data_IF_927748913353
#
_entry.id   IF_927748913353
#
_cell.length_a   1.000
_cell.length_b   1.000
_cell.length_c   1.000
_cell.angle_alpha   90.00
_cell.angle_beta   90.00
_cell.angle_gamma   90.00
#
_symmetry.space_group_name_H-M   'P 1'
#
loop_
_entity.id
_entity.type
_entity.pdbx_description
1 polymer ?
#
# COMPACT_ATOMS: atom_id res chain seq x y z
N UNK A 1 9.43 11.83 10.69
CA UNK A 1 8.59 12.68 10.12
C UNK A 1 8.28 13.38 11.35
N UNK A 2 8.68 13.10 12.41
CA UNK A 2 8.08 14.56 13.89
C UNK A 2 9.15 15.30 13.85
N UNK A 3 10.50 14.96 13.40
CA UNK A 3 11.54 16.14 13.56
C UNK A 3 11.26 16.80 12.39
N UNK A 4 11.33 16.53 10.99
CA UNK A 4 10.94 17.64 10.05
C UNK A 4 9.52 18.25 9.89
N UNK A 5 8.24 17.42 10.76
CA UNK A 5 7.34 18.21 11.21
C UNK A 5 7.72 19.06 12.45
N UNK A 6 8.61 19.47 13.12
CA UNK A 6 8.20 20.09 14.58
C UNK A 6 7.32 19.71 15.21
N UNK A 7 7.43 18.30 15.27
CA UNK A 7 6.60 17.76 16.41
C UNK A 7 5.01 17.52 15.70
N UNK A 8 4.53 18.52 14.60
CA UNK A 8 3.07 18.22 13.83
C UNK A 8 2.75 17.05 13.83
N UNK A 9 3.24 16.79 13.22
CA UNK A 9 2.89 15.36 12.12
C UNK A 9 1.87 15.70 11.11
N UNK A 10 2.00 14.76 10.58
CA UNK A 10 1.41 14.52 8.94
C UNK A 10 -0.26 14.61 9.09
N UNK A 11 -0.98 15.13 8.21
CA UNK A 11 -2.27 15.11 8.08
C UNK A 11 -2.80 13.88 7.60
N UNK A 12 -2.00 12.50 6.49
CA UNK A 12 -2.46 11.34 6.34
C UNK A 12 -1.27 10.40 6.50
N UNK A 13 -1.01 9.41 6.57
CA UNK A 13 -0.40 8.13 6.69
C UNK A 13 -1.05 7.15 5.87
N UNK A 14 -0.25 6.77 4.65
CA UNK A 14 -0.56 5.56 3.66
C UNK A 14 0.05 4.19 4.25
N UNK A 15 -0.52 3.31 4.82
CA UNK A 15 0.34 2.23 5.44
C UNK A 15 -0.04 0.76 4.94
N UNK A 16 0.97 0.64 3.61
CA UNK A 16 0.99 -0.72 3.01
C UNK A 16 1.47 -1.74 3.85
N UNK A 17 2.52 -2.23 4.72
CA UNK A 17 2.82 -2.82 5.68
C UNK A 17 1.83 -3.51 6.79
N UNK A 18 1.28 -2.71 7.82
CA UNK A 18 0.39 -2.79 8.61
C UNK A 18 1.09 -3.58 10.43
N UNK A 19 0.59 -4.48 10.32
CA UNK A 19 1.33 -5.03 11.63
C UNK A 19 2.50 -4.38 12.08
N UNK A 20 3.54 -4.54 11.58
CA UNK A 20 4.85 -4.07 12.49
C UNK A 20 5.25 -2.52 12.07
N UNK A 21 4.21 -1.66 11.61
CA UNK A 21 4.25 -0.13 10.88
C UNK A 21 3.01 0.81 11.58
N UNK A 22 2.04 -0.13 11.98
CA UNK A 22 0.92 0.88 12.66
C UNK A 22 0.81 1.40 13.62
N UNK A 23 1.78 1.04 14.72
CA UNK A 23 1.69 1.67 16.15
C UNK A 23 3.01 2.96 15.30
N UNK A 24 3.49 2.90 14.51
CA UNK A 24 4.86 4.30 14.05
C UNK A 24 4.18 4.91 13.46
N UNK A 25 3.06 4.24 12.32
CA UNK A 25 2.99 5.42 11.49
C UNK A 25 1.43 6.18 12.38
N UNK A 26 0.72 5.73 13.26
CA UNK A 26 -0.30 6.47 14.59
C UNK A 26 0.14 7.85 15.07
N UNK A 27 1.67 6.82 15.31
CA UNK A 27 2.21 8.06 16.08
C UNK A 27 2.94 9.76 15.03
N UNK A 28 2.94 9.09 13.73
CA UNK A 28 3.44 10.60 12.78
C UNK A 28 2.26 10.95 12.25
N UNK A 29 1.07 10.76 12.63
CA UNK A 29 -0.49 12.12 12.43
C UNK A 29 -0.06 12.77 13.20
N UNK A 30 -0.45 13.70 12.98
CA UNK A 30 -1.25 14.78 13.45
C UNK A 30 -2.73 14.70 14.18
N UNK A 31 -3.57 15.68 15.20
CA UNK A 31 -4.77 15.27 15.50
C UNK A 31 -5.48 15.44 14.53
N UNK A 32 -6.98 15.05 14.32
CA UNK A 32 -7.36 14.70 13.51
C UNK A 32 -6.89 13.98 11.98
N UNK A 33 -5.53 13.74 12.27
CA UNK A 33 -5.06 13.09 11.10
C UNK A 33 -5.70 11.91 10.97
N UNK A 34 -5.45 11.68 9.48
CA UNK A 34 -6.05 10.04 8.18
C UNK A 34 -4.79 8.53 8.64
N UNK A 35 -5.43 7.60 9.04
CA UNK A 35 -4.55 6.38 9.11
C UNK A 35 -5.32 5.88 7.61
N UNK A 36 -4.13 5.58 6.57
CA UNK A 36 -5.15 4.62 5.43
C UNK A 36 -4.06 3.56 5.72
N UNK A 37 -4.83 2.48 5.92
CA UNK A 37 -4.05 1.24 6.07
C UNK A 37 -4.96 0.01 4.79
N UNK A 38 -3.90 0.18 3.80
CA UNK A 38 -4.33 -0.76 2.73
C UNK A 38 -3.46 -1.79 2.07
N UNK A 39 -2.49 -2.02 3.21
CA UNK A 39 -2.30 -3.12 3.47
C UNK A 39 -1.63 -4.44 4.30
N UNK A 40 -0.82 -5.30 4.53
CA UNK A 40 -0.86 -6.78 5.54
C UNK A 40 0.83 -7.06 5.21
N UNK A 41 1.94 -6.46 4.43
CA UNK A 41 2.59 -6.79 4.30
C UNK A 41 3.72 -7.78 5.13
N UNK A 42 3.52 -7.14 6.55
CA UNK A 42 4.50 -8.16 7.77
C UNK A 42 2.96 -8.66 8.11
N UNK A 43 1.53 -8.82 7.95
CA UNK A 43 0.76 -9.63 9.01
C UNK A 43 -0.68 -8.32 8.71
N UNK A 44 -1.40 -9.05 9.11
CA UNK A 44 -2.96 -8.52 9.42
C UNK A 44 -3.04 -7.59 10.81
N UNK A 45 -3.57 -6.53 11.10
CA UNK A 45 -3.76 -5.64 12.20
C UNK A 45 -4.90 -6.70 12.67
N UNK A 46 -4.63 -6.49 13.77
CA UNK A 46 -5.43 -7.39 14.97
C UNK A 46 -5.73 -6.87 16.10
N UNK A 47 -6.88 -6.58 16.70
CA UNK A 47 -7.24 -6.32 18.64
C UNK A 47 -6.54 -4.84 18.07
N UNK A 48 -7.00 -3.67 16.96
CA UNK A 48 -7.07 -2.49 17.54
C UNK A 48 -7.48 -2.07 18.94
N UNK A 49 -6.74 -1.05 19.90
CA UNK A 49 -7.34 -0.56 21.06
C UNK A 49 -7.96 0.88 20.42
N UNK A 50 -9.22 1.09 20.13
CA UNK A 50 -9.64 2.40 19.76
C UNK A 50 -9.25 3.43 20.68
N UNK A 51 -9.60 2.99 22.05
CA UNK A 51 -9.22 3.89 22.81
C UNK A 51 -8.16 4.28 23.15
N UNK A 52 -6.98 3.43 22.75
CA UNK A 52 -5.52 3.77 23.30
C UNK A 52 -4.70 4.42 21.58
N UNK A 53 -5.04 4.04 20.43
CA UNK A 53 -4.64 4.19 19.23
C UNK A 53 -4.98 5.54 18.28
N UNK A 54 -6.71 5.56 18.64
CA UNK A 54 -7.67 6.32 18.26
C UNK A 54 -8.10 7.71 18.36
N UNK A 55 -8.72 7.62 19.46
CA UNK A 55 -8.83 8.44 20.52
C UNK A 55 -7.88 10.12 20.98
N UNK A 56 -6.40 9.30 21.60
CA UNK A 56 -5.99 10.19 22.08
C UNK A 56 -5.77 11.69 21.01
N UNK A 57 -5.73 11.19 19.68
CA UNK A 57 -5.45 12.35 18.56
C UNK A 57 -6.81 12.76 18.01
N UNK A 58 -7.93 12.01 18.00
CA UNK A 58 -9.21 12.07 17.27
C UNK A 58 -9.00 11.64 15.94
N UNK A 59 -8.17 10.62 15.89
CA UNK A 59 -7.70 10.35 14.16
C UNK A 59 -9.07 9.91 13.75
N UNK A 60 -8.89 9.72 11.98
CA UNK A 60 -9.93 9.15 11.37
C UNK A 60 -8.91 7.67 10.69
N UNK A 61 -9.50 6.05 10.56
CA UNK A 61 -8.83 5.21 10.43
C UNK A 61 -9.88 4.68 9.19
N UNK A 62 -9.36 4.22 8.28
CA UNK A 62 -9.88 3.34 6.75
C UNK A 62 -8.97 2.77 6.50
N UNK A 63 -9.66 1.55 6.21
CA UNK A 63 -9.45 0.28 5.22
C UNK A 63 -9.53 -0.18 3.76
N UNK A 64 -9.07 0.98 2.76
CA UNK A 64 -9.93 0.61 1.62
C UNK A 64 -9.38 -0.75 0.82
N UNK A 65 -10.17 -0.95 0.27
CA UNK A 65 -10.21 -2.03 -0.87
C UNK A 65 -10.35 -1.45 -1.92
N UNK A 66 -9.41 -1.68 -3.57
CA UNK A 66 -9.86 -1.42 -4.42
C UNK A 66 -11.13 -2.10 -5.21
N UNK A 67 -12.05 -3.10 -4.90
CA UNK A 67 -13.17 -3.11 -5.02
C UNK A 67 -14.53 -2.10 -4.61
N UNK A 68 -13.67 -1.60 -3.76
CA UNK A 68 -15.09 -0.42 -3.20
C UNK A 68 -14.84 0.74 -3.95
N UNK A 69 -13.73 0.91 -5.05
CA UNK A 69 -13.63 1.78 -5.49
C UNK A 69 -14.20 1.78 -7.06
N UNK A 70 -14.26 0.21 -7.34
CA UNK A 70 -14.07 -0.40 -8.74
C UNK A 70 -15.48 -1.52 -8.69
N UNK A 71 -15.98 -0.80 -7.77
CA UNK A 71 -17.41 -1.87 -7.65
C UNK A 71 -18.69 -2.42 -8.50
N UNK A 72 -18.66 -1.55 -9.83
CA UNK A 72 -18.99 -1.94 -11.12
C UNK A 72 -17.95 -2.11 -12.48
N UNK A 73 -18.72 -2.53 -13.31
CA UNK A 73 -17.86 -2.97 -14.59
C UNK A 73 -17.38 -1.81 -15.14
N UNK A 74 -18.08 -0.31 -15.30
CA UNK A 74 -17.80 0.92 -15.81
C UNK A 74 -16.97 1.64 -15.19
N UNK A 75 -16.59 1.28 -13.75
CA UNK A 75 -15.93 1.79 -12.95
C UNK A 75 -14.41 1.26 -12.84
N UNK A 76 -14.04 -0.02 -13.24
CA UNK A 76 -13.23 -0.81 -13.55
C UNK A 76 -12.61 -0.54 -14.54
N UNK A 77 -13.43 -0.40 -15.98
CA UNK A 77 -13.21 -0.03 -17.20
C UNK A 77 -12.53 1.47 -17.35
N UNK A 78 -13.06 1.97 -16.71
CA UNK A 78 -12.83 3.73 -16.69
C UNK A 78 -11.52 3.87 -15.81
N UNK A 79 -11.25 3.17 -14.97
CA UNK A 79 -10.30 3.20 -14.01
C UNK A 79 -8.80 2.28 -15.22
N UNK A 80 -9.11 1.43 -15.63
CA UNK A 80 -8.26 0.85 -16.59
C UNK A 80 -7.86 1.24 -17.68
N UNK A 81 -8.94 2.40 -18.40
CA UNK A 81 -8.25 3.18 -19.48
C UNK A 81 -7.00 4.27 -18.77
N UNK A 82 -7.91 5.06 -17.71
CA UNK A 82 -7.04 6.18 -17.19
C UNK A 82 -5.52 5.58 -17.23
N UNK A 83 -5.53 4.51 -16.35
CA UNK A 83 -3.42 3.59 -15.61
C UNK A 83 -3.36 3.20 -17.29
N UNK A 84 -3.65 2.66 -18.31
CA UNK A 84 -2.94 2.53 -19.37
C UNK A 84 -2.99 3.96 -20.63
N UNK A 85 -3.34 5.11 -20.52
CA UNK A 85 -3.27 5.97 -21.35
C UNK A 85 -1.71 6.87 -20.35
N UNK A 86 -1.92 6.55 -18.83
CA UNK A 86 -0.70 7.50 -18.33
C UNK A 86 0.15 6.58 -18.47
N UNK A 87 0.19 5.01 -18.75
CA UNK A 87 1.39 4.50 -19.16
C UNK A 87 1.98 4.67 -20.63
N UNK A 88 0.79 4.36 -21.40
CA UNK A 88 1.46 4.59 -22.56
C UNK A 88 2.21 5.73 -23.31
N UNK A 89 1.49 7.36 -22.01
CA UNK A 89 2.02 8.70 -22.33
C UNK A 89 3.22 8.71 -21.74
N UNK A 90 4.22 7.53 -20.77
CA UNK A 90 5.42 7.62 -20.14
C UNK A 90 4.85 8.46 -18.56
N UNK A 91 3.74 8.65 -18.44
CA UNK A 91 3.87 9.48 -17.06
C UNK A 91 3.76 8.46 -15.58
N UNK A 92 3.28 7.38 -16.17
CA UNK A 92 3.44 6.00 -15.33
C UNK A 92 4.91 5.25 -16.23
N UNK A 93 5.77 5.15 -15.31
CA UNK A 93 7.25 4.14 -15.81
C UNK A 93 7.14 2.98 -15.09
N UNK A 94 6.68 1.69 -15.67
CA UNK A 94 6.56 0.19 -15.06
C UNK A 94 8.22 -0.29 -15.10
N UNK A 95 9.12 -0.23 -14.14
CA UNK A 95 10.42 -0.87 -13.99
C UNK A 95 10.06 -2.46 -13.71
N UNK A 96 10.24 -3.18 -14.68
CA UNK A 96 10.13 -4.58 -14.72
C UNK A 96 11.73 -5.20 -13.86
N UNK A 97 11.82 -5.41 -12.85
CA UNK A 97 12.91 -6.06 -12.25
C UNK A 97 13.44 -7.38 -13.20
N UNK A 98 12.64 -8.54 -13.32
CA UNK A 98 13.10 -9.56 -13.85
C UNK A 98 12.18 -10.16 -14.49
N UNK A 99 12.28 -11.41 -15.42
CA UNK A 99 11.65 -11.80 -16.22
C UNK A 99 12.10 -13.26 -16.46
N UNK A 100 10.88 -14.55 -15.80
CA UNK A 100 11.14 -15.47 -15.56
C UNK A 100 10.32 -16.21 -16.49
N UNK A 101 11.09 -17.40 -16.89
CA UNK A 101 10.18 -18.75 -18.22
C UNK A 101 9.17 -19.02 -17.12
N UNK A 102 7.78 -19.55 -17.70
CA UNK A 102 7.18 -20.30 -16.90
C UNK A 102 7.73 -21.51 -16.50
N UNK A 103 8.58 -22.31 -16.77
CA UNK A 103 8.99 -23.38 -16.39
C UNK A 103 10.04 -23.10 -14.94
N UNK A 104 10.42 -21.69 -14.69
CA UNK A 104 11.14 -21.04 -13.76
C UNK A 104 10.20 -20.59 -12.69
N UNK A 105 8.31 -20.71 -12.85
CA UNK A 105 7.61 -20.25 -11.81
C UNK A 105 7.97 -20.87 -10.48
N UNK A 106 8.86 -21.86 -9.61
CA UNK A 106 9.27 -22.01 -8.44
C UNK A 106 9.71 -21.07 -8.20
N UNK A 107 10.88 -20.89 -8.77
CA UNK A 107 12.14 -19.95 -8.74
C UNK A 107 11.94 -18.95 -8.16
N UNK A 108 10.87 -17.97 -9.29
CA UNK A 108 10.27 -16.87 -9.05
C UNK A 108 9.40 -16.50 -7.67
N UNK A 109 8.59 -18.00 -6.80
CA UNK A 109 8.24 -17.64 -5.93
C UNK A 109 8.69 -17.18 -5.03
N UNK A 110 9.92 -18.22 -5.26
CA UNK A 110 11.22 -18.26 -4.04
C UNK A 110 11.95 -16.94 -3.79
N UNK A 111 12.24 -16.89 -4.82
CA UNK A 111 13.09 -15.34 -4.78
C UNK A 111 11.75 -13.82 -4.73
N UNK A 112 10.52 -13.86 -4.75
CA UNK A 112 9.33 -12.61 -4.52
C UNK A 112 9.41 -13.55 -3.05
N UNK A 113 9.13 -14.41 -2.14
CA UNK A 113 9.01 -14.67 -1.22
C UNK A 113 10.17 -13.94 -0.15
N UNK A 114 11.37 -14.66 -0.54
CA UNK A 114 12.71 -14.15 -0.08
C UNK A 114 13.19 -12.83 0.07
N UNK A 115 12.22 -11.95 -0.52
CA UNK A 115 12.45 -10.36 -0.56
C UNK A 115 13.22 -10.00 -1.27
N UNK A 116 13.99 -11.03 -2.28
CA UNK A 116 15.48 -10.58 -3.49
C UNK A 116 14.75 -9.34 -4.34
N UNK A 117 12.91 -9.18 -4.55
CA UNK A 117 12.61 -8.50 -5.65
C UNK A 117 12.11 -7.31 -5.12
N UNK A 118 12.93 -6.07 -5.80
CA UNK A 118 12.65 -5.14 -5.64
C UNK A 118 11.53 -4.39 -6.19
N UNK A 119 11.06 -4.92 -7.11
CA UNK A 119 10.10 -4.22 -8.33
C UNK A 119 9.23 -5.25 -8.91
N UNK A 120 8.53 -4.96 -9.82
CA UNK A 120 7.55 -6.02 -10.70
C UNK A 120 8.56 -7.47 -11.42
N UNK A 121 8.27 -8.54 -11.01
CA UNK A 121 8.51 -9.90 -11.69
C UNK A 121 7.59 -10.11 -12.80
N UNK A 122 7.88 -10.42 -13.85
CA UNK A 122 7.26 -10.98 -14.78
C UNK A 122 7.46 -12.44 -15.38
N UNK A 123 6.39 -13.58 -15.41
CA UNK A 123 6.48 -14.75 -16.50
C UNK A 123 5.90 -14.90 -17.69
N UNK A 124 6.92 -15.08 -18.06
CA UNK A 124 6.87 -15.13 -20.17
C UNK A 124 6.59 -16.55 -20.29
N UNK A 125 5.79 -16.67 -21.05
CA UNK A 125 5.50 -18.48 -21.82
C UNK A 125 6.72 -18.79 -22.37
#
# INVERSE_FOLDING_TARGET
VLEITKKKGVPVVYDGVGKNTFHKSIECLKTRGMMVSFGNASGSLENIDVKKSIQPKGLFFTRPAMMHYLSTRNELQEGADKLFEKVNLGQIKIKIFKKYRLDDVVQAHKDLESRKITGPAIIVP
#
